data_IF_778521607590
#
_entry.id   IF_778521607590
#
_cell.length_a   1.000
_cell.length_b   1.000
_cell.length_c   1.000
_cell.angle_alpha   90.00
_cell.angle_beta   90.00
_cell.angle_gamma   90.00
#
_symmetry.space_group_name_H-M   'P 1'
#
loop_
_entity.id
_entity.type
_entity.pdbx_description
1 polymer ?
#
# COMPACT_ATOMS: atom_id res chain seq x y z
N UNK A 1 -19.41 -6.62 -7.41
CA UNK A 1 -19.43 -6.09 -6.36
C UNK A 1 -18.35 -6.20 -5.78
N UNK A 2 -16.97 -5.37 -6.15
CA UNK A 2 -15.97 -5.24 -5.83
C UNK A 2 -15.91 -4.84 -3.98
N UNK A 3 -15.25 -6.21 -3.52
CA UNK A 3 -15.25 -6.33 -1.85
C UNK A 3 -14.10 -5.55 -1.52
N UNK A 4 -13.86 -4.40 -1.40
CA UNK A 4 -12.76 -3.43 -1.18
C UNK A 4 -12.58 -3.46 0.64
N UNK A 5 -12.08 -4.47 1.06
CA UNK A 5 -12.25 -4.91 2.16
C UNK A 5 -10.50 -4.12 2.18
N UNK A 6 -10.64 -3.17 2.80
CA UNK A 6 -8.98 -2.36 2.66
C UNK A 6 -7.77 -2.91 3.25
N UNK A 7 -7.71 -3.83 2.93
CA UNK A 7 -5.77 -4.20 3.31
C UNK A 7 -5.04 -3.70 2.59
N UNK A 8 -4.65 -2.30 3.16
CA UNK A 8 -3.59 -1.26 3.49
C UNK A 8 -1.93 -1.93 2.08
N UNK A 9 -2.47 -1.15 1.18
CA UNK A 9 -0.84 -2.06 -0.09
C UNK A 9 -0.26 -1.51 0.33
N UNK A 10 1.03 -2.37 0.53
CA UNK A 10 2.15 -2.06 1.35
C UNK A 10 3.30 -2.23 0.24
N UNK A 11 4.59 -1.84 0.73
CA UNK A 11 5.73 -2.59 0.08
C UNK A 11 5.98 -3.93 0.64
N UNK A 12 6.26 -4.81 -0.18
CA UNK A 12 6.67 -6.16 0.32
C UNK A 12 7.44 -6.45 1.73
N UNK A 13 6.96 -7.44 1.71
CA UNK A 13 7.84 -8.12 3.34
C UNK A 13 8.11 -9.62 3.10
N UNK A 14 9.23 -10.15 3.10
CA UNK A 14 9.84 -10.87 3.67
C UNK A 14 9.39 -11.73 4.58
N UNK A 15 8.80 -12.92 4.34
CA UNK A 15 7.53 -13.68 5.53
C UNK A 15 8.30 -15.08 5.25
N UNK A 16 8.45 -15.39 6.77
CA UNK A 16 9.34 -16.94 6.84
C UNK A 16 8.41 -17.40 6.70
N UNK A 17 8.35 -18.73 5.98
CA UNK A 17 7.42 -19.90 5.66
C UNK A 17 8.65 -21.26 6.43
N UNK A 18 8.13 -21.84 7.03
CA UNK A 18 8.31 -23.33 7.22
C UNK A 18 9.32 -24.03 6.32
N UNK A 19 8.83 -23.52 5.15
CA UNK A 19 9.39 -23.85 3.63
C UNK A 19 10.91 -23.86 3.34
N UNK A 20 11.11 -22.58 4.50
CA UNK A 20 12.27 -22.11 4.28
C UNK A 20 13.47 -22.36 5.40
N UNK A 21 13.03 -23.42 6.04
CA UNK A 21 13.79 -23.59 7.20
C UNK A 21 15.04 -24.34 6.70
N UNK A 22 15.41 -24.89 5.64
CA UNK A 22 16.49 -25.43 5.10
C UNK A 22 17.46 -24.22 4.08
N UNK A 23 16.73 -23.00 3.97
CA UNK A 23 17.74 -22.23 3.27
C UNK A 23 18.48 -21.49 4.06
N UNK A 24 19.66 -20.96 3.50
CA UNK A 24 20.62 -20.33 4.34
C UNK A 24 20.44 -18.66 4.74
N UNK A 25 21.27 -18.31 5.65
CA UNK A 25 20.82 -16.95 6.24
C UNK A 25 21.10 -15.84 4.83
N UNK A 26 22.15 -16.40 4.15
CA UNK A 26 22.29 -15.11 2.88
C UNK A 26 21.42 -15.17 1.85
N UNK A 27 20.35 -16.29 1.42
CA UNK A 27 19.49 -16.54 0.97
C UNK A 27 18.46 -15.81 1.46
N UNK A 28 18.11 -15.80 2.79
CA UNK A 28 16.82 -15.25 2.94
C UNK A 28 17.26 -13.47 2.91
N UNK A 29 18.68 -13.07 3.19
CA UNK A 29 18.82 -11.60 3.05
C UNK A 29 18.69 -11.05 1.92
N UNK A 30 18.66 -11.66 0.58
CA UNK A 30 18.34 -11.59 -0.45
C UNK A 30 17.17 -11.25 -0.97
N UNK A 31 16.29 -12.70 -0.06
CA UNK A 31 14.86 -12.46 -0.17
C UNK A 31 13.91 -11.39 0.41
N UNK A 32 14.80 -10.75 1.57
CA UNK A 32 14.62 -9.20 1.93
C UNK A 32 14.58 -8.53 1.40
N UNK A 33 15.88 -8.33 0.84
CA UNK A 33 16.14 -7.25 -0.22
C UNK A 33 15.19 -6.83 -1.27
N UNK A 34 15.11 -7.89 -1.71
CA UNK A 34 14.35 -8.27 -3.11
C UNK A 34 12.82 -7.61 -2.63
N UNK A 35 12.30 -8.26 -1.82
CA UNK A 35 11.19 -7.81 -1.00
C UNK A 35 10.64 -5.91 -0.82
N UNK A 36 11.70 -5.54 -0.54
CA UNK A 36 11.93 -4.24 -0.14
C UNK A 36 11.29 -3.59 -1.81
N UNK A 37 11.43 -3.60 -2.83
CA UNK A 37 11.16 -3.14 -4.18
C UNK A 37 10.19 -3.93 -4.78
N UNK A 38 8.95 -4.59 -4.07
CA UNK A 38 7.39 -5.31 -4.73
C UNK A 38 6.68 -4.18 -3.27
N UNK A 39 5.00 -4.31 -4.30
CA UNK A 39 4.25 -3.38 -3.90
C UNK A 39 3.32 -4.72 -4.11
N UNK A 40 2.43 -4.95 -2.51
CA UNK A 40 1.63 -6.32 -2.42
C UNK A 40 0.47 -5.62 -1.80
N UNK A 41 -0.72 -5.83 -1.99
CA UNK A 41 -2.12 -5.25 -1.17
C UNK A 41 -1.95 -6.11 0.22
N UNK A 42 -1.15 -7.05 0.46
CA UNK A 42 -0.85 -8.06 1.70
C UNK A 42 0.25 -9.04 1.69
N UNK A 43 1.12 -9.18 3.17
CA UNK A 43 2.18 -9.59 2.67
C UNK A 43 2.64 -10.74 1.87
N UNK A 44 1.26 -11.38 2.15
CA UNK A 44 1.28 -13.07 1.39
C UNK A 44 0.81 -12.86 -0.11
N UNK A 45 0.05 -11.86 -0.63
CA UNK A 45 -0.50 -11.97 -2.10
C UNK A 45 0.49 -11.47 -2.82
N UNK A 46 0.42 -12.03 -4.47
CA UNK A 46 1.05 -11.71 -5.40
C UNK A 46 1.51 -10.30 -5.27
N UNK A 47 2.86 -9.53 -5.91
CA UNK A 47 2.86 -8.06 -6.12
C UNK A 47 2.60 -7.65 -7.40
N UNK A 48 1.53 -6.52 -7.15
CA UNK A 48 1.06 -5.92 -8.18
C UNK A 48 2.37 -5.00 -9.12
N UNK A 49 3.12 -4.72 -8.73
CA UNK A 49 4.62 -4.52 -9.30
C UNK A 49 5.47 -4.28 -7.94
N UNK A 50 6.59 -3.85 -8.81
CA UNK A 50 8.05 -3.90 -8.95
C UNK A 50 8.75 -2.45 -8.98
N UNK A 51 9.09 -1.70 -8.15
CA UNK A 51 9.51 -0.47 -8.10
C UNK A 51 11.21 -0.52 -8.59
N UNK A 52 11.66 0.79 -8.68
CA UNK A 52 13.28 1.28 -9.23
C UNK A 52 13.41 1.41 -7.87
N UNK A 53 13.33 1.70 -6.66
CA UNK A 53 13.68 1.79 -5.59
C UNK A 53 12.73 1.47 -4.72
N UNK A 54 13.69 1.27 -3.38
CA UNK A 54 12.76 1.07 -2.01
C UNK A 54 11.53 1.97 -1.71
N UNK A 55 12.22 2.99 -1.81
CA UNK A 55 11.47 4.63 -1.29
C UNK A 55 9.89 4.48 -2.38
N UNK A 56 10.47 4.26 -3.90
CA UNK A 56 9.31 4.58 -4.66
C UNK A 56 8.27 3.30 -4.66
N UNK A 57 8.40 2.27 -3.95
CA UNK A 57 7.56 0.83 -3.52
C UNK A 57 6.47 1.30 -2.38
N UNK A 58 7.19 2.38 -1.10
CA UNK A 58 6.38 3.11 -0.25
C UNK A 58 5.55 3.96 -0.69
N UNK A 59 6.10 4.72 -1.39
CA UNK A 59 5.37 5.87 -2.18
C UNK A 59 3.88 5.18 -2.90
N UNK A 60 4.16 4.16 -3.75
CA UNK A 60 3.33 3.57 -4.46
C UNK A 60 2.01 3.22 -3.53
N UNK A 61 2.61 2.43 -2.37
CA UNK A 61 1.65 2.04 -1.90
C UNK A 61 0.74 2.66 -1.39
N UNK A 62 1.47 4.09 -0.69
CA UNK A 62 0.92 4.79 0.09
C UNK A 62 -0.66 5.57 -1.22
N UNK A 63 -0.02 5.50 -2.25
CA UNK A 63 -1.31 6.58 -3.04
C UNK A 63 -2.11 5.48 -3.58
N UNK A 64 -1.97 3.94 -3.26
CA UNK A 64 -3.04 3.23 -3.55
C UNK A 64 -4.11 3.31 -2.54
N UNK A 65 -2.87 3.23 -1.33
CA UNK A 65 -4.11 3.36 -0.36
C UNK A 65 -5.18 4.46 -0.16
N UNK A 66 -4.33 5.51 -0.70
CA UNK A 66 -5.12 7.11 -0.94
C UNK A 66 -6.03 6.85 -1.42
N UNK A 67 -6.08 6.33 -2.73
CA UNK A 67 -6.89 6.27 -3.34
C UNK A 67 -8.23 4.93 -3.41
N UNK A 68 -7.93 3.97 -2.77
CA UNK A 68 -8.70 3.51 -2.09
C UNK A 68 -9.82 3.57 -1.15
N UNK A 69 -9.07 4.82 -0.39
CA UNK A 69 -9.61 5.31 0.83
C UNK A 69 -10.92 6.57 -0.35
N UNK A 70 -10.11 7.36 -0.93
CA UNK A 70 -11.52 7.87 -1.74
C UNK A 70 -12.30 7.32 -2.52
N UNK A 71 -11.97 6.65 -2.95
CA UNK A 71 -13.23 5.55 -3.91
C UNK A 71 -14.26 4.94 -2.69
N UNK A 72 -14.00 4.92 -1.72
CA UNK A 72 -14.90 3.99 -0.13
C UNK A 72 -15.78 5.78 -0.24
N UNK A 73 -15.02 6.69 -0.27
CA UNK A 73 -15.92 7.77 0.68
C UNK A 73 -16.55 8.21 -0.57
N UNK A 74 -16.14 8.36 -1.66
CA UNK A 74 -17.04 8.58 -3.28
C UNK A 74 -18.19 7.66 -3.31
N UNK A 75 -18.07 6.00 -2.85
CA UNK A 75 -19.29 5.47 -2.98
C UNK A 75 -20.24 5.73 -1.84
N UNK A 76 -19.48 5.91 -0.61
CA UNK A 76 -20.55 5.90 0.23
C UNK A 76 -21.30 7.28 0.21
N UNK A 77 -20.60 8.41 -0.34
CA UNK A 77 -21.34 9.76 -0.71
C UNK A 77 -22.67 9.08 -1.66
N UNK A 78 -22.25 8.27 -3.01
CA UNK A 78 -23.03 8.30 -4.20
C UNK A 78 -24.47 7.21 -3.47
N UNK A 79 -24.08 6.54 -2.50
CA UNK A 79 -25.20 5.77 -2.04
C UNK A 79 -26.22 6.43 -0.85
N UNK A 80 -25.59 7.55 -0.74
CA UNK A 80 -26.48 8.51 0.16
C UNK A 80 -25.97 8.19 1.88
N UNK A 81 -25.23 7.06 2.19
CA UNK A 81 -24.83 6.82 3.53
C UNK A 81 -23.94 8.26 4.28
N UNK A 82 -23.19 9.08 3.15
CA UNK A 82 -22.81 9.93 3.76
C UNK A 82 -23.25 11.40 3.29
N UNK A 83 -23.45 12.37 3.76
CA UNK A 83 -23.10 14.09 3.84
C UNK A 83 -22.53 14.63 2.68
N UNK A 84 -20.92 14.03 2.67
CA UNK A 84 -19.63 14.09 1.63
C UNK A 84 -18.76 15.09 2.65
N UNK A 85 -19.27 15.62 4.07
CA UNK A 85 -18.56 16.01 4.99
C UNK A 85 -17.26 15.46 5.24
N UNK A 86 -17.11 13.82 5.81
CA UNK A 86 -15.97 12.73 5.57
C UNK A 86 -14.78 13.02 4.45
N UNK A 87 -14.97 12.94 3.11
CA UNK A 87 -14.85 13.27 2.00
C UNK A 87 -13.86 15.03 2.43
N UNK A 88 -14.46 15.63 2.03
CA UNK A 88 -13.90 16.62 2.31
C UNK A 88 -12.85 17.78 3.78
N UNK A 89 -13.20 16.54 4.52
CA UNK A 89 -12.63 16.61 5.91
C UNK A 89 -11.34 15.81 5.58
N UNK A 90 -11.58 14.50 4.86
CA UNK A 90 -10.31 14.11 4.58
C UNK A 90 -9.58 14.83 3.60
N UNK A 91 -10.37 15.12 2.31
CA UNK A 91 -9.13 15.99 1.12
C UNK A 91 -8.24 17.22 2.24
N UNK A 92 -9.11 18.14 2.76
CA UNK A 92 -8.19 18.70 3.64
C UNK A 92 -7.37 18.40 4.53
N UNK A 93 -7.45 16.98 5.27
CA UNK A 93 -6.11 16.24 6.17
C UNK A 93 -5.10 16.25 5.18
N UNK A 94 -5.20 15.91 3.56
CA UNK A 94 -3.97 15.32 3.21
C UNK A 94 -3.16 16.76 2.56
N UNK A 95 -4.03 17.93 2.41
CA UNK A 95 -3.30 18.62 1.77
C UNK A 95 -2.42 19.33 2.93
N UNK A 96 -3.10 19.97 4.41
CA UNK A 96 -1.95 20.33 5.29
C UNK A 96 -1.02 19.26 5.93
N UNK A 97 -1.21 18.47 5.00
CA UNK A 97 0.50 17.24 5.84
C UNK A 97 1.92 18.15 4.52
N UNK A 98 2.78 18.47 5.71
CA UNK A 98 3.97 19.23 4.66
C UNK A 98 4.46 18.14 3.61
N UNK A 99 4.77 18.85 2.05
CA UNK A 99 5.18 18.35 1.23
C UNK A 99 6.02 17.25 1.42
N UNK A 100 5.70 15.31 1.36
CA UNK A 100 6.98 14.92 1.22
C UNK A 100 7.18 14.96 -0.14
N UNK A 101 8.24 15.47 0.28
CA UNK A 101 9.64 16.54 -1.36
C UNK A 101 9.17 14.73 -2.60
N UNK A 102 9.13 15.33 -3.41
CA UNK A 102 9.22 14.34 -5.04
C UNK A 102 10.28 14.05 -4.56
N UNK A 103 11.00 12.87 -4.43
CA UNK A 103 12.29 12.21 -4.52
C UNK A 103 12.91 12.16 -5.75
N UNK A 104 14.07 13.21 -5.68
CA UNK A 104 14.68 13.80 -7.37
C UNK A 104 14.94 12.68 -7.98
#
# INVERSE_FOLDING_TARGET
MFDNSHNTWRQGRFIELASYDMRSPAWKDTQRQTEAYLVRSSPRQNAICTACTPCAAVWIAERLNLAADLERLVTDFARGETDGQKLKDFIRSKEQSPARNPVP
#
